data_IF_109772905973
#
_entry.id   IF_109772905973
#
_cell.length_a   1.000
_cell.length_b   1.000
_cell.length_c   1.000
_cell.angle_alpha   90.00
_cell.angle_beta   90.00
_cell.angle_gamma   90.00
#
_symmetry.space_group_name_H-M   'P 1'
#
loop_
_entity.id
_entity.type
_entity.pdbx_description
1 polymer ?
#
# COMPACT_ATOMS: atom_id res chain seq x y z
N UNK A 1 -13.39 -21.66 2.54
CA UNK A 1 -12.06 -21.78 3.42
C UNK A 1 -12.05 -20.46 4.20
N UNK A 2 -12.23 -20.35 4.98
CA UNK A 2 -12.33 -18.90 5.86
C UNK A 2 -11.39 -17.99 6.13
N UNK A 3 -10.87 -16.96 6.23
CA UNK A 3 -10.21 -15.97 5.95
C UNK A 3 -9.44 -16.42 7.39
N UNK A 4 -10.10 -16.59 8.65
CA UNK A 4 -9.28 -16.53 10.03
C UNK A 4 -8.44 -18.26 9.90
N UNK A 5 -8.72 -19.13 9.16
CA UNK A 5 -7.88 -19.57 9.03
C UNK A 5 -6.36 -19.39 8.01
N UNK A 6 -6.94 -18.93 7.27
CA UNK A 6 -5.81 -18.21 6.58
C UNK A 6 -4.66 -17.30 7.68
N UNK A 7 -5.33 -16.33 8.31
CA UNK A 7 -4.35 -15.83 8.80
C UNK A 7 -3.73 -16.61 10.64
N UNK A 8 -4.45 -17.82 10.85
CA UNK A 8 -4.32 -18.46 11.49
C UNK A 8 -3.05 -19.33 11.05
N UNK A 9 -3.28 -19.36 10.12
CA UNK A 9 -1.86 -20.65 9.29
C UNK A 9 -0.63 -19.13 9.09
N UNK A 10 -0.67 -18.16 9.13
CA UNK A 10 0.15 -17.05 8.77
C UNK A 10 0.71 -16.89 9.90
N UNK A 11 0.19 -16.66 10.96
CA UNK A 11 0.39 -16.71 12.33
C UNK A 11 1.52 -17.86 12.98
N UNK A 12 1.06 -18.71 12.33
CA UNK A 12 1.69 -20.19 12.52
C UNK A 12 2.81 -20.41 12.01
N UNK A 13 3.28 -19.57 10.79
CA UNK A 13 4.54 -19.76 9.63
C UNK A 13 5.31 -18.67 10.57
N UNK A 14 5.17 -17.47 10.94
CA UNK A 14 5.48 -16.46 11.32
C UNK A 14 6.44 -17.34 13.07
N UNK A 15 5.72 -17.97 13.90
CA UNK A 15 5.79 -18.55 15.04
C UNK A 15 6.83 -19.77 14.72
N UNK A 16 6.83 -20.56 13.65
CA UNK A 16 7.89 -21.77 13.73
C UNK A 16 9.31 -21.13 12.97
N UNK A 17 9.24 -20.02 12.08
CA UNK A 17 10.58 -19.34 12.11
C UNK A 17 11.08 -18.73 13.11
N UNK A 18 9.87 -18.63 14.39
CA UNK A 18 11.02 -17.71 15.47
C UNK A 18 11.52 -19.04 16.02
N UNK A 19 11.27 -20.07 16.46
CA UNK A 19 11.73 -21.54 17.13
C UNK A 19 12.63 -22.00 16.80
N UNK A 20 13.80 -21.64 15.53
CA UNK A 20 15.15 -22.51 15.02
C UNK A 20 16.30 -22.09 15.79
N UNK A 21 16.28 -20.76 16.63
CA UNK A 21 17.21 -20.81 17.17
C UNK A 21 17.26 -21.19 18.67
N UNK A 22 17.62 -22.56 19.08
CA UNK A 22 18.04 -23.45 20.39
C UNK A 22 19.48 -24.41 19.50
N UNK A 23 19.96 -24.09 18.43
CA UNK A 23 21.27 -25.13 18.40
C UNK A 23 21.55 -25.64 19.97
N UNK A 24 21.43 -26.53 20.00
CA UNK A 24 22.19 -27.53 21.19
C UNK A 24 23.54 -27.81 20.92
N UNK A 25 24.39 -26.96 21.85
CA UNK A 25 25.83 -27.00 21.70
C UNK A 25 26.08 -28.82 21.86
N UNK A 26 26.90 -28.99 20.69
CA UNK A 26 27.53 -30.69 21.11
C UNK A 26 29.28 -29.98 20.72
N UNK A 27 29.86 -30.75 21.80
CA UNK A 27 31.05 -30.24 20.68
C UNK A 27 31.79 -31.49 20.16
N UNK A 28 32.24 -31.25 19.52
CA UNK A 28 33.65 -31.78 18.75
C UNK A 28 33.00 -31.46 16.89
N UNK A 29 33.82 -30.97 16.46
CA UNK A 29 34.85 -30.99 15.21
C UNK A 29 35.82 -30.26 14.77
N UNK A 30 36.80 -30.23 15.08
CA UNK A 30 37.91 -29.28 14.08
C UNK A 30 37.76 -28.66 12.67
N UNK A 31 37.25 -28.11 12.33
CA UNK A 31 37.35 -27.58 11.20
C UNK A 31 37.90 -26.54 10.40
N UNK A 32 39.00 -26.18 9.37
CA UNK A 32 40.25 -25.32 9.26
C UNK A 32 39.79 -24.11 9.61
N UNK A 33 40.17 -23.02 10.24
CA UNK A 33 40.44 -21.88 10.27
C UNK A 33 40.57 -21.11 8.83
N UNK A 34 39.88 -21.11 7.85
CA UNK A 34 40.17 -20.39 6.77
C UNK A 34 39.90 -18.96 7.26
N UNK A 35 41.43 -18.05 6.82
CA UNK A 35 41.64 -17.09 7.91
C UNK A 35 41.15 -15.91 6.83
N UNK A 36 39.83 -16.31 6.28
CA UNK A 36 38.51 -14.61 5.85
C UNK A 36 38.91 -13.95 6.59
N UNK A 37 39.19 -12.51 5.97
CA UNK A 37 38.86 -11.15 6.52
C UNK A 37 37.90 -10.88 7.19
N UNK A 38 37.63 -11.45 8.26
CA UNK A 38 36.38 -10.76 8.99
C UNK A 38 35.94 -9.53 8.68
N UNK A 39 37.14 -8.34 8.72
CA UNK A 39 36.82 -7.28 7.98
C UNK A 39 36.04 -6.86 6.90
N UNK A 40 36.36 -7.94 5.81
CA UNK A 40 35.55 -7.61 4.72
C UNK A 40 33.93 -8.12 4.59
N UNK A 41 34.19 -8.95 5.44
CA UNK A 41 32.80 -9.69 5.60
C UNK A 41 31.61 -8.75 6.71
N UNK A 42 32.43 -8.43 7.68
CA UNK A 42 31.66 -7.05 8.48
C UNK A 42 31.27 -5.44 7.31
N UNK A 43 31.80 -5.31 6.77
CA UNK A 43 32.11 -4.18 5.73
C UNK A 43 30.57 -4.46 4.78
N UNK A 44 30.59 -5.67 3.96
CA UNK A 44 30.00 -6.22 2.68
C UNK A 44 28.43 -6.55 3.47
N UNK A 45 28.62 -6.80 5.30
CA UNK A 45 27.37 -6.47 5.98
C UNK A 45 26.49 -5.85 5.82
N UNK A 46 27.41 -4.78 6.32
CA UNK A 46 27.10 -3.30 6.55
C UNK A 46 26.37 -2.36 5.08
N UNK A 47 27.22 -2.74 3.71
CA UNK A 47 26.75 -2.42 3.21
C UNK A 47 25.38 -2.79 2.50
N UNK A 48 25.11 -4.43 2.52
CA UNK A 48 24.03 -4.71 2.77
C UNK A 48 22.87 -4.11 3.22
N UNK A 49 22.88 -4.46 4.73
CA UNK A 49 21.96 -3.32 5.51
C UNK A 49 21.78 -2.13 5.04
N UNK A 50 22.73 -1.22 4.99
CA UNK A 50 22.45 0.26 3.95
C UNK A 50 21.45 -0.24 3.14
N UNK A 51 21.81 -0.82 2.31
CA UNK A 51 20.75 -0.56 0.96
C UNK A 51 19.48 -1.04 1.21
N UNK A 52 18.94 -2.27 2.50
CA UNK A 52 17.36 -3.03 2.72
C UNK A 52 17.13 -1.60 3.29
N UNK A 53 17.82 -0.74 4.01
CA UNK A 53 17.37 0.87 4.92
C UNK A 53 16.74 1.69 4.24
N UNK A 54 17.61 2.04 2.87
CA UNK A 54 17.02 2.56 1.79
C UNK A 54 16.08 2.38 1.21
N UNK A 55 15.63 0.81 0.94
CA UNK A 55 14.46 0.42 0.69
C UNK A 55 13.35 0.19 1.07
N UNK A 56 13.52 0.13 2.97
CA UNK A 56 12.58 0.20 3.74
C UNK A 56 12.12 2.01 3.87
N UNK A 57 13.10 2.99 3.95
CA UNK A 57 12.42 4.04 3.88
C UNK A 57 11.89 4.88 2.40
N UNK A 58 12.55 4.16 1.65
CA UNK A 58 11.84 4.75 -0.08
C UNK A 58 10.28 3.75 -0.07
N UNK A 59 9.86 2.45 0.42
CA UNK A 59 8.50 2.64 0.92
C UNK A 59 7.69 2.80 1.47
N UNK A 60 8.43 3.56 3.00
CA UNK A 60 7.91 4.16 3.85
C UNK A 60 7.49 5.84 3.42
N UNK A 61 8.19 6.49 2.66
CA UNK A 61 7.69 7.36 1.34
C UNK A 61 6.75 7.29 0.88
N UNK A 62 6.76 6.25 0.32
CA UNK A 62 5.42 6.06 -0.44
C UNK A 62 4.71 5.84 0.36
N UNK A 63 4.39 5.03 1.35
CA UNK A 63 2.89 4.69 2.15
C UNK A 63 2.43 6.02 3.00
N UNK A 64 3.56 7.03 3.37
CA UNK A 64 3.23 8.56 3.77
C UNK A 64 2.43 9.33 2.47
N UNK A 65 3.24 8.97 1.38
CA UNK A 65 2.75 9.77 0.30
C UNK A 65 1.22 9.46 0.27
N UNK A 66 0.63 8.52 0.09
CA UNK A 66 -0.61 7.37 -0.18
C UNK A 66 -1.38 8.06 0.86
N UNK A 67 -1.00 8.02 2.17
CA UNK A 67 -1.64 8.52 3.72
C UNK A 67 -2.09 9.91 3.24
N UNK A 68 -1.09 10.66 2.36
CA UNK A 68 -1.73 12.20 3.01
C UNK A 68 -2.82 12.53 1.99
N UNK A 69 -2.48 11.49 0.42
CA UNK A 69 -3.71 11.95 -0.56
C UNK A 69 -4.86 11.42 -0.21
N UNK A 70 -4.85 10.63 0.82
CA UNK A 70 -6.16 9.74 1.31
C UNK A 70 -6.98 10.84 2.57
N UNK A 71 -5.83 10.83 3.35
CA UNK A 71 -6.30 12.10 4.84
C UNK A 71 -7.05 11.37 5.55
N UNK A 72 -8.12 11.63 5.82
CA UNK A 72 -9.27 11.10 6.77
C UNK A 72 -9.79 9.70 6.42
N UNK A 73 -9.77 9.36 5.22
CA UNK A 73 -10.12 8.20 4.64
C UNK A 73 -9.13 7.07 4.27
N UNK A 74 -8.51 7.35 5.37
CA UNK A 74 -7.05 6.22 5.26
C UNK A 74 -7.53 5.39 6.54
N UNK A 75 -7.67 4.18 5.86
CA UNK A 75 -7.81 3.00 7.34
C UNK A 75 -6.76 3.45 8.10
N UNK A 76 -7.48 3.29 9.65
CA UNK A 76 -6.22 4.10 10.85
C UNK A 76 -5.69 2.79 11.45
N UNK A 77 -5.96 1.39 10.57
CA UNK A 77 -5.29 0.46 11.26
C UNK A 77 -3.78 0.64 10.57
N UNK A 78 -3.55 1.09 9.18
CA UNK A 78 -2.64 1.48 8.32
C UNK A 78 -1.71 2.50 9.11
N UNK A 79 -2.23 3.57 9.23
CA UNK A 79 -1.73 4.79 9.92
C UNK A 79 -0.66 4.24 11.40
N UNK A 80 -1.32 3.79 12.27
CA UNK A 80 -0.89 2.95 13.61
C UNK A 80 0.61 1.92 12.42
N UNK A 81 0.40 1.10 11.45
CA UNK A 81 1.25 0.05 10.93
C UNK A 81 2.81 0.93 10.67
N UNK A 82 2.19 2.58 9.65
CA UNK A 82 3.20 3.21 9.73
C UNK A 82 3.94 3.77 10.47
N UNK A 83 2.77 4.62 11.23
CA UNK A 83 4.14 4.44 13.06
C UNK A 83 4.84 4.00 13.65
N UNK A 84 4.28 2.75 13.89
CA UNK A 84 5.20 1.34 14.17
C UNK A 84 6.69 0.76 13.25
N UNK A 85 6.49 0.82 12.17
CA UNK A 85 7.74 0.74 11.02
C UNK A 85 8.50 2.10 11.09
N UNK A 86 7.83 3.48 11.39
CA UNK A 86 9.22 4.23 11.12
C UNK A 86 9.92 4.07 12.80
N UNK A 87 9.04 3.86 13.99
CA UNK A 87 9.99 3.70 15.13
C UNK A 87 11.21 2.66 14.93
N UNK A 88 10.70 1.29 14.04
CA UNK A 88 11.99 0.09 13.94
C UNK A 88 11.92 0.84 12.82
N UNK A 89 12.63 1.61 12.06
CA UNK A 89 13.32 1.96 11.10
C UNK A 89 14.15 3.32 11.55
N UNK A 90 14.11 3.99 12.58
CA UNK A 90 15.23 4.54 13.62
C UNK A 90 15.67 3.82 14.23
N UNK A 91 15.30 2.73 15.10
CA UNK A 91 16.06 1.99 15.07
C UNK A 91 17.23 1.07 14.96
N UNK A 92 16.64 0.68 13.07
CA UNK A 92 17.58 -0.01 12.45
C UNK A 92 18.55 0.75 11.75
N UNK A 93 18.54 2.37 11.40
CA UNK A 93 19.27 3.42 11.60
C UNK A 93 20.43 3.52 12.81
N UNK A 94 20.04 3.30 13.42
CA UNK A 94 21.03 3.69 15.08
C UNK A 94 21.80 2.02 15.03
N UNK A 95 21.52 0.68 15.49
CA UNK A 95 21.92 -0.71 14.77
C UNK A 95 22.56 -0.53 13.45
N UNK A 96 22.90 0.43 12.21
CA UNK A 96 23.52 0.14 11.82
C UNK A 96 24.95 0.13 11.41
N UNK A 97 25.49 0.65 12.47
CA UNK A 97 27.13 1.20 12.88
C UNK A 97 26.96 0.02 14.20
N UNK A 98 26.30 -0.56 14.61
CA UNK A 98 26.52 -1.03 16.22
C UNK A 98 26.36 -2.63 15.59
N UNK A 99 25.04 -2.94 15.26
CA UNK A 99 24.95 -4.18 14.88
C UNK A 99 24.06 -4.28 13.06
N UNK A 100 25.18 -4.14 12.57
CA UNK A 100 24.30 -4.28 10.77
C UNK A 100 23.50 -5.64 10.73
N UNK A 101 23.90 -6.66 11.53
CA UNK A 101 22.54 -7.97 11.09
C UNK A 101 21.76 -7.73 11.51
N UNK A 102 21.35 -6.83 12.97
CA UNK A 102 20.02 -6.69 12.89
C UNK A 102 19.33 -5.48 12.28
N UNK A 103 19.88 -4.40 12.06
CA UNK A 103 19.38 -3.51 11.41
C UNK A 103 19.36 -4.18 9.99
N UNK A 104 19.71 -4.88 9.09
CA UNK A 104 19.21 -5.64 8.02
C UNK A 104 18.17 -6.32 8.26
N UNK A 105 17.84 -7.13 9.62
CA UNK A 105 16.57 -7.79 10.04
C UNK A 105 15.47 -7.03 10.32
N UNK A 106 15.86 -5.82 11.03
CA UNK A 106 14.73 -4.58 11.25
C UNK A 106 14.02 -3.81 9.81
N UNK A 107 15.30 -3.82 9.02
CA UNK A 107 14.68 -3.26 7.56
C UNK A 107 14.24 -3.72 6.82
N UNK A 108 14.26 -5.39 6.54
CA UNK A 108 13.40 -6.26 6.15
C UNK A 108 11.71 -6.55 6.72
N UNK A 109 11.80 -6.21 8.11
CA UNK A 109 10.59 -6.10 8.58
C UNK A 109 9.99 -5.26 8.17
N UNK A 110 10.13 -3.31 8.36
CA UNK A 110 10.19 -2.47 8.28
C UNK A 110 9.67 -2.64 6.66
N UNK A 111 10.07 -3.12 5.84
CA UNK A 111 9.97 -3.43 4.19
C UNK A 111 8.35 -4.23 4.06
N UNK A 112 8.64 -5.11 4.45
CA UNK A 112 7.28 -6.12 4.53
C UNK A 112 5.97 -5.27 4.50
N UNK A 113 6.24 -4.64 6.51
CA UNK A 113 5.14 -3.59 6.63
C UNK A 113 4.58 -2.92 5.36
N UNK A 114 5.42 -2.10 5.05
CA UNK A 114 5.26 -0.86 4.31
C UNK A 114 4.86 -1.55 3.09
N UNK A 115 5.29 -2.67 2.76
CA UNK A 115 4.50 -3.20 1.28
C UNK A 115 3.26 -3.85 1.50
N UNK A 116 2.55 -3.79 2.44
CA UNK A 116 0.78 -4.00 2.95
C UNK A 116 0.57 -2.87 3.31
N UNK A 117 1.17 -2.09 4.45
CA UNK A 117 0.98 -0.76 3.80
C UNK A 117 0.36 0.05 2.84
N UNK A 118 1.76 0.11 1.44
CA UNK A 118 1.31 0.65 0.29
C UNK A 118 0.25 0.21 -0.12
N UNK A 119 -0.03 -1.12 -0.39
CA UNK A 119 -0.92 -1.98 -1.22
C UNK A 119 -2.25 -1.57 -0.88
N UNK A 120 -2.46 -1.38 0.36
CA UNK A 120 -3.93 -1.10 1.20
C UNK A 120 -4.04 -0.02 0.29
N UNK A 121 -3.62 1.24 0.66
CA UNK A 121 -3.70 2.19 0.25
C UNK A 121 -3.63 2.76 -0.79
N UNK A 122 -3.12 2.25 -1.63
CA UNK A 122 -3.05 2.21 -3.18
C UNK A 122 -4.22 2.11 -3.95
N UNK A 123 -4.41 0.89 -3.11
CA UNK A 123 -6.09 0.26 -3.83
C UNK A 123 -7.36 1.44 -3.19
N UNK A 124 -6.97 1.96 -1.51
CA UNK A 124 -8.07 2.92 -1.37
C UNK A 124 -7.88 4.28 -2.17
N UNK A 125 -7.32 4.67 -2.34
CA UNK A 125 -6.65 5.87 -3.50
C UNK A 125 -7.44 5.63 -4.57
N UNK A 126 -6.90 4.31 -5.00
CA UNK A 126 -8.05 3.84 -6.80
C UNK A 126 -9.22 4.26 -6.34
N UNK A 127 -10.11 3.43 -5.21
CA UNK A 127 -11.47 3.78 -5.55
C UNK A 127 -12.11 4.94 -5.09
N UNK A 128 -11.05 5.68 -4.48
CA UNK A 128 -11.39 7.38 -4.47
C UNK A 128 -11.44 8.00 -5.92
N UNK A 129 -10.23 7.39 -6.72
CA UNK A 129 -9.96 8.30 -7.68
C UNK A 129 -11.36 7.67 -9.11
N UNK A 130 -11.92 6.27 -8.68
CA UNK A 130 -13.33 6.30 -9.81
C UNK A 130 -14.33 6.66 -9.05
N UNK A 131 -14.89 6.80 -7.63
CA UNK A 131 -15.50 7.30 -7.30
C UNK A 131 -15.46 9.13 -7.71
N UNK A 132 -14.63 9.53 -7.66
CA UNK A 132 -14.97 11.09 -7.69
C UNK A 132 -14.65 11.00 -9.67
N UNK A 133 -14.82 10.73 -10.33
CA UNK A 133 -14.61 10.14 -11.93
C UNK A 133 -16.07 9.75 -12.31
N UNK A 134 -16.91 8.83 -11.40
CA UNK A 134 -18.03 8.61 -11.54
C UNK A 134 -18.46 10.10 -11.09
N UNK A 135 -18.46 10.46 -9.99
CA UNK A 135 -19.47 11.90 -9.79
C UNK A 135 -19.16 13.09 -10.62
N UNK A 136 -18.01 13.17 -11.46
CA UNK A 136 -17.41 14.29 -12.25
C UNK A 136 -18.45 14.24 -13.86
N UNK A 137 -18.18 12.43 -14.05
CA UNK A 137 -19.49 12.28 -15.11
C UNK A 137 -20.91 12.20 -14.86
N UNK A 138 -21.61 12.00 -13.46
CA UNK A 138 -22.63 12.48 -13.37
C UNK A 138 -23.27 13.89 -13.26
N UNK A 139 -22.18 14.80 -12.87
CA UNK A 139 -22.53 16.30 -12.98
C UNK A 139 -22.41 16.73 -14.38
N UNK A 140 -21.70 15.82 -15.59
CA UNK A 140 -21.62 16.53 -16.73
C UNK A 140 -22.95 16.14 -17.82
N UNK A 141 -23.68 14.83 -17.00
CA UNK A 141 -24.74 14.02 -17.62
C UNK A 141 -25.90 14.80 -17.18
N UNK A 142 -25.96 15.81 -16.16
CA UNK A 142 -27.28 16.61 -15.31
C UNK A 142 -26.93 17.71 -16.12
N UNK A 143 -25.51 18.26 -16.14
CA UNK A 143 -25.63 19.55 -17.60
C UNK A 143 -26.28 19.52 -18.79
N UNK A 144 -25.83 18.33 -19.08
CA UNK A 144 -26.29 18.08 -20.87
C UNK A 144 -27.59 17.93 -21.12
N UNK A 145 -28.33 17.57 -19.54
CA UNK A 145 -29.78 16.96 -19.25
C UNK A 145 -30.12 18.23 -19.55
N UNK A 146 -30.24 19.26 -18.63
CA UNK A 146 -30.57 20.87 -18.63
C UNK A 146 -30.37 21.32 -19.92
N UNK A 147 -29.50 21.19 -20.75
CA UNK A 147 -29.07 21.85 -22.04
C UNK A 147 -30.12 21.32 -23.05
N UNK A 148 -29.82 20.08 -23.22
CA UNK A 148 -30.93 19.14 -23.82
C UNK A 148 -32.80 19.27 -23.67
N UNK A 149 -32.73 19.89 -22.51
CA UNK A 149 -34.30 19.83 -22.26
C UNK A 149 -34.65 21.23 -22.50
N UNK A 150 -34.01 22.44 -22.40
CA UNK A 150 -34.09 23.54 -23.00
C UNK A 150 -33.95 23.84 -24.74
N UNK A 151 -32.90 22.74 -25.10
CA UNK A 151 -33.37 23.32 -26.50
C UNK A 151 -34.41 22.36 -27.10
N UNK A 152 -34.96 21.08 -26.62
CA UNK A 152 -36.30 20.30 -27.03
C UNK A 152 -37.37 21.58 -26.86
N UNK A 153 -37.48 22.39 -25.58
CA UNK A 153 -38.29 23.52 -25.28
C UNK A 153 -38.30 24.31 -26.22
N UNK A 154 -37.26 25.44 -26.68
CA UNK A 154 -36.94 26.15 -27.71
C UNK A 154 -37.61 25.37 -29.22
N UNK A 155 -36.87 24.20 -30.20
CA UNK A 155 -37.72 23.58 -30.79
C UNK A 155 -39.20 23.39 -30.64
N UNK A 156 -39.73 23.12 -29.86
CA UNK A 156 -41.47 23.19 -29.37
C UNK A 156 -41.98 24.34 -29.47
N UNK A 157 -41.35 25.10 -29.14
CA UNK A 157 -41.86 26.53 -29.26
C UNK A 157 -41.52 26.97 -30.30
N UNK A 158 -40.73 26.57 -31.20
CA UNK A 158 -40.60 27.58 -32.91
C UNK A 158 -41.47 26.46 -33.52
N UNK A 159 -41.62 25.02 -33.57
CA UNK A 159 -42.28 24.36 -34.51
C UNK A 159 -43.63 23.77 -34.58
N UNK A 160 -43.71 24.16 -32.97
CA UNK A 160 -44.97 23.34 -32.63
C UNK A 160 -44.86 21.65 -32.18
N UNK A 161 -44.24 20.85 -32.75
CA UNK A 161 -44.30 19.45 -32.72
C UNK A 161 -43.50 18.83 -31.08
N UNK A 162 -44.03 17.79 -31.16
CA UNK A 162 -43.57 17.21 -29.58
C UNK A 162 -42.35 16.01 -30.05
N UNK A 163 -41.08 16.61 -29.00
CA UNK A 163 -39.67 15.54 -29.83
C UNK A 163 -40.16 14.48 -28.49
N UNK A 164 -40.72 13.87 -28.45
CA UNK A 164 -41.22 12.74 -27.16
C UNK A 164 -39.84 11.30 -27.19
N UNK A 165 -39.67 11.24 -28.63
CA UNK A 165 -38.78 10.40 -28.68
C UNK A 165 -36.90 10.77 -28.06
N UNK A 166 -36.50 11.95 -28.17
CA UNK A 166 -35.47 12.31 -27.43
C UNK A 166 -35.98 12.92 -25.56
N UNK A 167 -36.91 12.88 -25.20
CA UNK A 167 -37.04 12.75 -24.10
C UNK A 167 -36.87 11.68 -23.43
N UNK A 168 -37.61 10.79 -23.69
CA UNK A 168 -37.35 9.38 -23.38
C UNK A 168 -36.23 8.33 -23.63
N UNK A 169 -35.40 8.57 -24.77
CA UNK A 169 -34.07 8.25 -24.69
C UNK A 169 -33.22 9.02 -23.56
N UNK A 170 -33.02 10.20 -23.03
CA UNK A 170 -32.63 11.18 -22.12
C UNK A 170 -32.41 10.65 -21.04
N UNK A 171 -34.17 10.11 -20.35
CA UNK A 171 -34.33 9.80 -19.06
C UNK A 171 -33.73 8.33 -19.24
N UNK A 172 -34.19 7.15 -19.95
CA UNK A 172 -33.25 5.80 -19.92
C UNK A 172 -32.21 5.77 -19.80
N UNK A 173 -31.06 6.94 -20.32
CA UNK A 173 -29.46 7.10 -20.47
C UNK A 173 -28.99 7.51 -18.74
N UNK A 174 -30.29 8.43 -18.20
CA UNK A 174 -30.37 8.48 -16.39
C UNK A 174 -30.17 7.50 -15.21
N UNK A 175 -31.09 6.38 -15.89
CA UNK A 175 -31.36 5.33 -14.71
C UNK A 175 -30.54 4.22 -14.88
N UNK A 176 -29.28 4.36 -15.77
CA UNK A 176 -27.93 3.51 -15.84
C UNK A 176 -27.22 4.00 -14.73
#
# INVERSE_FOLDING_TARGET
MNDKRKIAALLLIILLLTSITVVAAKPGSAAKKGQGNTADEGSRLREKAEKELRAAEDLLGKAKFYLEKLGEKAPAEVEKIIDDAEKNLDEAEDLLKKDPARSLALSKHVQALMKYAVEVLENEFKKLEVANESRYVKEDLEELKSEVAELLREVHNLTGEEVDRVEETLEKALKL
#
